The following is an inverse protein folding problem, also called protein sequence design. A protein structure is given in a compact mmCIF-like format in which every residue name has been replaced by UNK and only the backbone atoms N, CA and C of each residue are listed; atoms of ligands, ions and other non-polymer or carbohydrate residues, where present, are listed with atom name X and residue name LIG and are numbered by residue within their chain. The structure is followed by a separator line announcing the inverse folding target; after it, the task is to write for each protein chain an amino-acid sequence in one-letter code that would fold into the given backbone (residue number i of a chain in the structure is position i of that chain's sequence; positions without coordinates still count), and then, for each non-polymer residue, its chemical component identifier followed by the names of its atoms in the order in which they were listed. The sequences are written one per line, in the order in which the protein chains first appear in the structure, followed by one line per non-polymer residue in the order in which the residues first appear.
data_IF_768232101900
#
_entry.id   IF_768232101900
#
_cell.length_a   1.000
_cell.length_b   1.000
_cell.length_c   1.000
_cell.angle_alpha   90.00
_cell.angle_beta   90.00
_cell.angle_gamma   90.00
#
_symmetry.space_group_name_H-M   'P 1'
#
loop_
_entity.id
_entity.type
_entity.pdbx_description
1 polymer ?
#
# COMPACT_ATOMS: atom_id res chain seq x y z
N UNK A 1 19.84 -10.96 5.46
CA UNK A 1 20.04 -9.61 5.99
C UNK A 1 18.11 -9.63 6.46
N UNK A 2 17.80 -10.82 7.16
CA UNK A 2 15.82 -11.15 7.97
C UNK A 2 16.21 -10.81 9.17
N UNK A 3 17.20 -11.11 9.87
CA UNK A 3 17.06 -11.18 11.16
C UNK A 3 17.91 -10.10 12.38
N UNK A 4 17.48 -8.64 11.94
CA UNK A 4 18.34 -7.67 12.13
C UNK A 4 18.57 -8.05 13.93
N UNK A 5 17.62 -8.55 14.79
CA UNK A 5 17.45 -8.29 15.83
C UNK A 5 18.31 -9.52 16.35
N UNK A 6 18.92 -10.37 15.85
CA UNK A 6 20.50 -11.18 16.32
C UNK A 6 21.55 -10.54 16.57
N UNK A 7 21.40 -9.30 16.10
CA UNK A 7 22.61 -8.35 15.93
C UNK A 7 23.03 -6.82 17.05
N UNK A 8 22.12 -7.68 17.92
CA UNK A 8 21.63 -6.78 19.16
C UNK A 8 21.43 -4.83 18.65
N UNK A 9 20.88 -5.01 17.38
CA UNK A 9 19.79 -4.00 17.08
C UNK A 9 18.76 -3.76 17.85
N UNK A 10 18.62 -2.85 18.96
CA UNK A 10 17.48 -2.34 19.09
C UNK A 10 16.21 -2.19 18.57
N UNK A 11 15.00 -2.96 19.21
CA UNK A 11 13.39 -3.10 18.26
C UNK A 11 13.04 -1.52 17.93
N UNK A 12 13.17 -0.50 18.42
CA UNK A 12 12.80 0.96 18.14
C UNK A 12 13.63 1.32 16.90
N UNK A 13 14.55 0.87 16.39
CA UNK A 13 15.03 0.92 15.05
C UNK A 13 14.60 0.13 13.91
N UNK A 14 14.02 -1.06 14.50
CA UNK A 14 13.35 -0.90 13.29
C UNK A 14 11.79 -0.84 12.72
N UNK A 15 11.80 -0.84 11.24
CA UNK A 15 10.77 -0.27 10.44
C UNK A 15 9.03 -0.84 10.62
N UNK A 16 8.87 -1.91 11.74
CA UNK A 16 7.84 -2.71 12.04
C UNK A 16 7.94 -3.16 13.36
N UNK A 17 7.27 -2.55 14.27
CA UNK A 17 7.14 -3.20 15.51
C UNK A 17 5.97 -3.84 15.86
N UNK A 18 5.96 -4.91 17.00
CA UNK A 18 4.38 -5.30 17.42
C UNK A 18 3.68 -5.71 15.91
N UNK A 19 4.11 -6.60 15.86
CA UNK A 19 2.87 -6.69 14.31
C UNK A 19 1.66 -7.48 15.16
N UNK A 20 0.60 -7.00 14.44
CA UNK A 20 -1.03 -7.03 15.04
C UNK A 20 -1.34 -8.39 14.65
N UNK A 21 -0.71 -9.28 13.80
CA UNK A 21 -0.76 -10.83 13.65
C UNK A 21 -0.12 -11.56 14.77
N UNK A 22 0.90 -11.47 14.39
CA UNK A 22 2.42 -12.38 15.12
C UNK A 22 3.34 -12.14 16.42
N UNK A 23 2.85 -10.57 16.99
CA UNK A 23 2.84 -9.67 17.82
C UNK A 23 4.80 -9.44 17.76
N UNK A 24 5.32 -9.85 16.69
CA UNK A 24 6.87 -9.98 15.92
C UNK A 24 7.36 -8.46 15.38
N UNK A 25 8.62 -8.27 15.87
CA UNK A 25 9.07 -7.29 15.44
C UNK A 25 9.92 -7.31 14.34
N UNK A 26 10.32 -6.56 13.66
CA UNK A 26 11.27 -6.71 12.05
C UNK A 26 11.38 -5.85 11.16
N UNK A 27 12.86 -6.21 10.58
CA UNK A 27 12.87 -5.12 9.32
C UNK A 27 11.96 -5.76 7.76
N UNK A 28 11.48 -5.18 7.39
CA UNK A 28 10.80 -5.67 5.77
C UNK A 28 11.53 -5.15 4.76
N UNK A 29 11.95 -6.07 4.07
CA UNK A 29 12.58 -6.14 2.58
C UNK A 29 11.74 -5.73 1.67
N UNK A 30 11.78 -5.19 0.53
CA UNK A 30 11.58 -4.28 0.12
C UNK A 30 9.91 -4.79 -1.24
N UNK A 31 9.97 -6.43 -0.79
CA UNK A 31 8.83 -6.79 -1.82
C UNK A 31 8.08 -7.44 -0.14
N UNK A 32 8.28 -7.11 0.79
CA UNK A 32 7.24 -7.67 1.75
C UNK A 32 6.71 -6.10 2.14
N UNK A 33 7.36 -5.09 2.16
CA UNK A 33 6.85 -3.76 2.41
C UNK A 33 5.74 -3.76 2.23
N UNK A 34 5.31 -3.40 0.58
CA UNK A 34 3.85 -3.27 -0.37
C UNK A 34 3.30 -4.30 0.26
N UNK A 35 3.26 -5.68 0.21
CA UNK A 35 2.27 -6.43 0.49
C UNK A 35 1.84 -6.17 2.36
N UNK A 36 2.43 -6.28 3.06
CA UNK A 36 2.47 -5.73 4.37
C UNK A 36 1.19 -4.59 4.33
N UNK A 37 1.46 -3.07 3.93
CA UNK A 37 1.19 -2.15 3.55
C UNK A 37 -0.54 -2.49 3.22
N UNK A 38 -1.27 -3.14 1.87
CA UNK A 38 -2.19 -3.98 1.90
C UNK A 38 -2.90 -4.53 2.52
N UNK A 39 -2.29 -5.96 3.10
CA UNK A 39 -2.76 -6.16 4.48
C UNK A 39 -3.19 -5.36 5.32
N UNK A 40 -2.68 -4.28 5.73
CA UNK A 40 -2.98 -3.77 7.02
C UNK A 40 -4.18 -2.32 6.36
N UNK A 41 -4.05 -1.81 5.44
CA UNK A 41 -5.32 -0.94 4.27
C UNK A 41 -6.69 -2.15 4.18
N UNK A 42 -6.15 -3.32 3.86
CA UNK A 42 -7.99 -4.13 3.62
C UNK A 42 -8.04 -4.57 4.40
N UNK A 43 -7.50 -4.45 6.04
CA UNK A 43 -8.16 -4.89 7.50
C UNK A 43 -8.84 -3.82 7.96
N UNK A 44 -8.35 -2.53 7.40
CA UNK A 44 -8.92 -1.10 7.97
C UNK A 44 -10.11 -0.57 7.28
N UNK A 45 -9.97 -1.51 5.76
CA UNK A 45 -11.46 -1.20 4.99
C UNK A 45 -12.34 -2.26 5.63
N UNK A 46 -11.86 -3.55 5.82
CA UNK A 46 -13.18 -4.55 6.37
C UNK A 46 -13.96 -3.91 7.69
N UNK A 47 -13.04 -3.61 8.99
CA UNK A 47 -13.26 -3.05 10.12
C UNK A 47 -14.24 -1.67 9.94
N UNK A 48 -14.21 -0.92 8.78
CA UNK A 48 -14.88 0.61 8.76
C UNK A 48 -14.42 1.41 9.08
N UNK A 49 -13.18 1.11 10.12
CA UNK A 49 -11.92 2.48 10.42
C UNK A 49 -12.53 3.62 9.61
N UNK A 50 -12.24 5.19 10.00
CA UNK A 50 -12.35 5.96 9.39
C UNK A 50 -11.20 6.16 8.91
N UNK A 51 -9.93 5.94 9.04
CA UNK A 51 -8.66 6.21 8.33
C UNK A 51 -8.31 4.98 7.45
N UNK A 52 -9.12 3.99 7.05
CA UNK A 52 -9.29 2.56 6.10
C UNK A 52 -10.67 3.38 4.70
N UNK A 53 -11.44 4.14 5.13
CA UNK A 53 -12.85 4.55 4.27
C UNK A 53 -11.85 5.83 3.63
N UNK A 54 -11.36 6.62 4.33
CA UNK A 54 -10.29 7.61 3.72
C UNK A 54 -9.45 6.86 2.62
N UNK A 55 -8.56 5.70 2.96
CA UNK A 55 -7.79 5.49 2.00
C UNK A 55 -8.43 4.76 0.99
N UNK A 56 -9.57 3.91 1.11
CA UNK A 56 -10.82 3.73 -0.04
C UNK A 56 -11.32 4.57 -0.82
N UNK A 57 -11.47 5.72 -0.76
CA UNK A 57 -11.71 6.86 -1.34
C UNK A 57 -10.68 7.78 -1.83
N UNK A 58 -9.52 7.37 -1.77
CA UNK A 58 -8.23 8.25 -2.22
C UNK A 58 -7.86 9.60 -0.98
N UNK A 59 -8.19 9.89 0.14
CA UNK A 59 -8.74 11.57 0.64
C UNK A 59 -7.29 10.35 1.49
N UNK A 60 -6.99 12.12 1.84
CA UNK A 60 -5.90 12.26 2.63
C UNK A 60 -6.18 11.99 4.11
N UNK A 61 -5.44 10.90 5.29
CA UNK A 61 -5.97 10.12 6.41
C UNK A 61 -5.53 11.16 7.58
N UNK A 62 -4.23 12.10 7.39
CA UNK A 62 -3.89 12.91 8.73
C UNK A 62 -4.85 14.18 9.13
N UNK A 63 -6.24 14.27 8.88
CA UNK A 63 -6.84 15.83 9.15
C UNK A 63 -7.10 16.50 8.79
N UNK A 64 -5.80 16.89 7.16
CA UNK A 64 -5.86 18.05 6.24
C UNK A 64 -7.09 18.41 5.90
N UNK A 65 -7.38 19.87 5.64
CA UNK A 65 -8.23 20.31 4.82
C UNK A 65 -8.13 20.38 4.03
N UNK A 66 -9.30 19.96 3.28
CA UNK A 66 -9.32 19.40 1.85
C UNK A 66 -10.43 20.63 1.11
N UNK A 67 -10.63 21.51 1.42
CA UNK A 67 -11.17 22.69 0.74
C UNK A 67 -10.34 23.39 -0.16
N UNK A 68 -8.88 23.85 0.32
CA UNK A 68 -8.39 24.08 -0.48
C UNK A 68 -6.70 23.38 -1.17
N UNK A 69 -6.69 22.59 -0.24
CA UNK A 69 -5.13 21.98 -0.54
C UNK A 69 -5.41 20.20 -1.26
N UNK A 70 -4.67 20.21 -2.19
CA UNK A 70 -4.53 19.07 -3.19
C UNK A 70 -5.41 19.00 -4.45
N UNK A 71 -6.16 19.92 -4.68
CA UNK A 71 -7.16 19.94 -5.65
C UNK A 71 -6.14 19.47 -7.28
N UNK A 72 -4.45 19.13 -7.21
CA UNK A 72 -3.67 18.85 -8.77
C UNK A 72 -3.63 17.64 -8.02
N UNK A 73 -3.26 17.16 -6.97
CA UNK A 73 -2.54 16.16 -6.56
C UNK A 73 -3.85 14.73 -6.41
N UNK A 74 -5.32 14.73 -6.55
CA UNK A 74 -6.24 14.13 -6.42
C UNK A 74 -5.99 13.72 -7.66
N UNK A 75 -6.27 14.33 -8.36
CA UNK A 75 -6.11 14.34 -10.20
C UNK A 75 -5.19 13.24 -10.58
N UNK A 76 -3.93 13.50 -10.54
CA UNK A 76 -2.85 12.70 -10.47
C UNK A 76 -2.59 11.32 -9.77
N UNK A 77 -3.28 11.16 -8.32
CA UNK A 77 -3.10 9.56 -7.75
C UNK A 77 -4.25 8.49 -8.50
N UNK A 78 -5.45 9.46 -9.09
CA UNK A 78 -6.10 8.46 -9.95
C UNK A 78 -5.84 8.44 -11.60
N UNK A 79 -4.82 9.42 -11.93
CA UNK A 79 -4.16 8.97 -13.32
C UNK A 79 -3.45 7.97 -13.06
N UNK A 80 -2.38 8.08 -12.10
CA UNK A 80 -1.44 6.72 -11.55
C UNK A 80 -2.00 5.46 -11.57
N UNK A 81 -3.42 5.54 -10.89
CA UNK A 81 -4.44 4.25 -10.78
C UNK A 81 -4.88 3.79 -12.13
N UNK A 82 -5.43 4.93 -12.87
CA UNK A 82 -6.02 4.39 -14.19
C UNK A 82 -5.16 4.08 -15.35
N UNK A 83 -3.93 4.64 -15.20
CA UNK A 83 -2.32 4.41 -16.14
C UNK A 83 -2.22 2.82 -15.80
N UNK A 84 -2.14 2.49 -14.37
CA UNK A 84 -1.75 1.39 -14.44
C UNK A 84 -2.80 0.13 -14.99
N UNK A 85 -3.73 0.38 -14.83
CA UNK A 85 -5.38 -0.48 -15.36
C UNK A 85 -4.89 -0.85 -16.90
N UNK A 86 -4.99 0.65 -17.55
CA UNK A 86 -5.06 0.62 -19.04
C UNK A 86 -3.56 -0.26 -19.48
N UNK A 87 -2.31 -0.38 -18.57
CA UNK A 87 -1.42 -0.94 -19.24
C UNK A 87 -1.31 -2.47 -19.05
N UNK A 88 -2.04 -2.55 -17.75
CA UNK A 88 -2.20 -4.48 -17.77
C UNK A 88 -3.65 -4.65 -18.56
N UNK A 89 -4.65 -4.06 -18.96
CA UNK A 89 -5.43 -4.12 -20.25
C UNK A 89 -4.78 -4.55 -21.56
N UNK A 90 -4.03 -3.40 -22.12
CA UNK A 90 -3.44 -3.81 -23.10
C UNK A 90 -2.55 -4.92 -23.03
N UNK A 91 -1.64 -5.22 -22.14
CA UNK A 91 -0.68 -6.58 -21.92
C UNK A 91 -1.48 -7.58 -22.10
N UNK A 92 -2.66 -7.77 -21.36
CA UNK A 92 -3.08 -9.00 -21.77
C UNK A 92 -4.07 -9.05 -22.96
N UNK A 93 -4.40 -8.15 -23.41
CA UNK A 93 -4.92 -8.13 -24.60
C UNK A 93 -4.26 -8.47 -26.34
N UNK A 94 -3.18 -8.12 -25.81
CA UNK A 94 -1.77 -8.91 -26.38
C UNK A 94 -1.45 -10.39 -26.02
N UNK A 95 -1.21 -10.54 -25.41
CA UNK A 95 -1.19 -11.78 -24.66
C UNK A 95 -2.43 -13.10 -25.19
N UNK A 96 -3.76 -12.31 -25.15
CA UNK A 96 -4.75 -12.90 -25.51
C UNK A 96 -4.54 -13.39 -27.18
N UNK A 97 -4.11 -12.55 -28.11
CA UNK A 97 -3.56 -12.35 -29.18
C UNK A 97 -2.84 -13.04 -29.89
N UNK A 98 -1.78 -13.08 -29.04
CA UNK A 98 -0.50 -14.17 -29.62
C UNK A 98 -0.40 -15.69 -28.94
N UNK A 99 -2.11 -15.62 -28.66
CA UNK A 99 -2.76 -17.57 -28.16
C UNK A 99 -3.51 -18.13 -28.93
N UNK A 100 -3.70 -17.05 -29.93
CA UNK A 100 -5.02 -17.51 -30.98
C UNK A 100 -4.35 -17.69 -32.09
N UNK A 101 -3.16 -17.84 -32.36
CA UNK A 101 -2.19 -17.58 -33.61
C UNK A 101 -1.50 -19.24 -33.42
#
# INVERSE_FOLDING_TARGET
MQNPSQYRIPNWFLNREKNIKDGKTGQLLSTAVDNKLREDLERMKKIRLHRGLRHYWGLRVRGQHTKTTGRKQQHQLQKRANKKEKEANEKGKLIEYSLKN
#
